data_IF_896157418265
#
_entry.id   IF_896157418265
#
_cell.length_a   1.000
_cell.length_b   1.000
_cell.length_c   1.000
_cell.angle_alpha   90.00
_cell.angle_beta   90.00
_cell.angle_gamma   90.00
#
_symmetry.space_group_name_H-M   'P 1'
#
loop_
_entity.id
_entity.type
_entity.pdbx_description
1 polymer ?
#
# COMPACT_ATOMS: atom_id res chain seq x y z
N UNK A 1 3.17 13.78 14.58
CA UNK A 1 3.79 12.46 14.17
C UNK A 1 2.52 12.13 13.10
N UNK A 2 2.50 11.33 12.42
CA UNK A 2 1.95 10.70 11.93
C UNK A 2 0.38 9.82 12.44
N UNK A 3 -0.56 9.82 12.73
CA UNK A 3 -1.40 10.12 13.78
C UNK A 3 -2.55 8.66 12.90
N UNK A 4 -3.65 8.28 13.82
CA UNK A 4 -4.74 7.22 13.38
C UNK A 4 -6.06 8.44 12.71
N UNK A 5 -5.52 9.51 13.26
CA UNK A 5 -6.51 10.51 12.56
C UNK A 5 -6.00 10.83 11.18
N UNK A 6 -4.96 10.47 10.67
CA UNK A 6 -4.34 10.78 9.35
C UNK A 6 -4.31 9.79 8.78
N UNK A 7 -4.50 8.27 8.85
CA UNK A 7 -5.26 7.01 8.46
C UNK A 7 -6.52 7.41 8.18
N UNK A 8 -7.67 7.74 9.10
CA UNK A 8 -8.66 7.88 8.87
C UNK A 8 -8.97 8.83 7.52
N UNK A 9 -8.52 9.88 7.31
CA UNK A 9 -8.63 10.93 6.56
C UNK A 9 -7.40 10.69 5.27
N UNK A 10 -6.63 9.71 5.69
CA UNK A 10 -5.96 9.49 3.81
C UNK A 10 -6.41 9.20 3.14
N UNK A 11 -5.56 9.87 1.97
CA UNK A 11 -6.04 9.68 0.33
C UNK A 11 -4.65 8.67 0.00
N UNK A 12 -4.84 7.77 -0.65
CA UNK A 12 -4.30 6.96 -1.14
C UNK A 12 -4.24 6.73 -2.88
N UNK A 13 -3.11 6.96 -3.12
CA UNK A 13 -3.23 7.00 -4.68
C UNK A 13 -1.85 6.05 -5.71
N UNK A 14 -2.46 5.58 -6.12
CA UNK A 14 -1.95 4.56 -6.80
C UNK A 14 -1.04 4.59 -8.42
N UNK A 15 0.04 4.39 -9.14
CA UNK A 15 0.19 4.53 -10.23
C UNK A 15 0.97 4.03 -10.30
N UNK A 16 1.26 2.41 -11.76
CA UNK A 16 1.44 2.20 -12.80
C UNK A 16 1.72 2.54 -13.77
N UNK A 17 3.29 2.30 -14.44
CA UNK A 17 4.02 2.41 -15.35
C UNK A 17 4.57 1.35 -15.88
N UNK A 18 3.79 1.01 -17.28
CA UNK A 18 4.53 -0.38 -18.22
C UNK A 18 5.47 0.11 -19.21
N UNK A 19 6.72 -0.58 -19.69
CA UNK A 19 7.51 -0.15 -20.43
C UNK A 19 6.85 -0.32 -21.99
N UNK A 20 5.70 -0.50 -21.91
CA UNK A 20 4.68 -0.28 -23.14
C UNK A 20 3.88 0.63 -23.29
N UNK A 21 4.53 1.41 -22.53
CA UNK A 21 4.17 2.95 -21.96
C UNK A 21 2.35 3.34 -21.53
N UNK A 22 1.92 1.70 -21.50
CA UNK A 22 0.65 1.77 -20.03
C UNK A 22 0.84 2.31 -19.36
N UNK A 23 0.00 3.45 -18.41
CA UNK A 23 -0.13 4.24 -17.14
C UNK A 23 -1.74 3.70 -17.15
N UNK A 24 -1.66 2.99 -15.73
CA UNK A 24 -3.09 3.27 -15.00
C UNK A 24 -2.84 3.97 -13.79
N UNK A 25 -3.98 4.87 -12.96
CA UNK A 25 -3.52 5.43 -12.17
C UNK A 25 -5.01 5.09 -10.94
N UNK A 26 -5.24 5.08 -10.01
CA UNK A 26 -5.85 4.39 -9.56
C UNK A 26 -5.74 5.62 -7.68
N UNK A 27 -6.70 5.43 -7.03
CA UNK A 27 -7.11 6.36 -6.04
C UNK A 27 -7.73 5.23 -5.18
N UNK A 28 -7.58 5.48 -3.65
CA UNK A 28 -8.35 5.31 -2.43
C UNK A 28 -8.43 5.90 -1.23
N UNK A 29 -9.92 5.99 -1.05
CA UNK A 29 -9.75 7.41 -0.03
C UNK A 29 -10.36 6.30 1.46
N UNK A 30 -9.35 6.79 2.33
CA UNK A 30 -9.90 5.84 3.75
C UNK A 30 -11.23 6.25 4.02
N UNK A 31 -11.68 7.61 3.80
CA UNK A 31 -13.15 7.80 4.54
C UNK A 31 -14.30 7.28 3.46
N UNK A 32 -13.84 6.25 3.32
CA UNK A 32 -14.92 5.26 1.81
C UNK A 32 -14.88 3.90 2.44
N UNK A 33 -14.14 3.76 3.74
CA UNK A 33 -14.16 2.65 3.92
C UNK A 33 -15.42 1.78 4.78
N UNK A 34 -15.97 0.96 4.92
CA UNK A 34 -16.89 0.66 5.83
C UNK A 34 -16.69 0.64 7.35
N UNK A 35 -15.47 0.37 7.74
CA UNK A 35 -15.05 -0.08 8.86
C UNK A 35 -14.17 0.67 9.19
N UNK A 36 -13.98 1.31 10.35
CA UNK A 36 -12.94 2.03 11.09
C UNK A 36 -11.80 0.89 11.25
N UNK A 37 -10.51 1.97 11.63
CA UNK A 37 -9.47 1.18 11.30
C UNK A 37 -9.06 0.42 12.63
N UNK A 38 -9.43 1.04 13.95
CA UNK A 38 -9.93 0.33 15.44
C UNK A 38 -10.78 -0.61 15.13
N UNK A 39 -11.92 -0.79 14.51
CA UNK A 39 -12.96 -1.85 14.81
C UNK A 39 -12.33 -3.17 14.21
N UNK A 40 -11.69 -2.71 13.15
CA UNK A 40 -10.63 -3.73 12.08
C UNK A 40 -9.85 -4.41 13.06
N UNK A 41 -8.86 -3.59 13.31
CA UNK A 41 -8.23 -3.66 14.58
C UNK A 41 -8.44 -4.62 16.13
N UNK A 42 -9.43 -4.50 16.52
CA UNK A 42 -10.51 -5.05 17.50
C UNK A 42 -10.94 -6.18 16.92
N UNK A 43 -11.60 -6.63 15.46
CA UNK A 43 -12.05 -7.85 15.07
C UNK A 43 -10.88 -8.91 15.04
N UNK A 44 -9.79 -7.98 14.51
CA UNK A 44 -8.28 -9.03 13.94
C UNK A 44 -7.84 -9.72 15.61
N UNK A 45 -8.09 -8.69 16.85
CA UNK A 45 -7.33 -9.23 17.83
C UNK A 45 -8.22 -10.25 18.82
N UNK A 46 -9.54 -10.44 18.61
CA UNK A 46 -10.76 -10.97 19.52
C UNK A 46 -10.49 -12.49 19.46
N UNK A 47 -9.46 -13.38 19.09
CA UNK A 47 -9.95 -14.35 19.58
C UNK A 47 -8.33 -15.00 19.05
N UNK A 48 -7.60 -14.47 18.18
CA UNK A 48 -6.07 -14.61 17.82
C UNK A 48 -4.88 -13.19 18.89
N UNK A 49 -3.73 -14.02 18.79
CA UNK A 49 -2.21 -12.92 19.71
C UNK A 49 -1.65 -13.65 18.67
N UNK A 50 -1.12 -12.00 18.16
CA UNK A 50 0.09 -11.73 17.02
C UNK A 50 1.32 -11.05 17.68
N UNK A 51 2.43 -11.60 17.43
CA UNK A 51 3.60 -11.23 17.84
C UNK A 51 3.77 -9.73 17.31
N UNK A 52 4.47 -9.16 17.97
CA UNK A 52 5.12 -7.43 18.01
C UNK A 52 5.41 -7.57 16.47
N UNK A 53 4.88 -6.35 15.49
CA UNK A 53 5.50 -6.01 14.56
C UNK A 53 4.61 -6.75 13.35
N UNK A 54 3.09 -7.26 14.04
CA UNK A 54 2.28 -7.98 12.92
C UNK A 54 1.67 -6.55 12.40
N UNK A 55 1.19 -6.98 10.99
CA UNK A 55 0.61 -5.77 9.91
C UNK A 55 -0.60 -6.19 9.26
N UNK A 56 -1.68 -4.86 9.70
CA UNK A 56 -3.02 -5.70 9.24
C UNK A 56 -3.77 -4.38 7.69
N UNK A 57 -4.28 -5.11 6.77
CA UNK A 57 -4.10 -4.40 5.45
C UNK A 57 -5.64 -3.89 5.76
N UNK A 58 -5.92 -2.79 5.71
CA UNK A 58 -7.25 -2.22 5.78
C UNK A 58 -8.03 -2.30 4.72
N UNK A 59 -7.80 -3.01 3.75
CA UNK A 59 -8.31 -3.03 2.38
C UNK A 59 -8.04 -1.94 1.04
N UNK A 60 -9.04 -2.63 0.01
CA UNK A 60 -8.42 -1.36 -1.05
C UNK A 60 -10.05 -1.38 -1.94
N UNK A 61 -10.16 0.10 -2.29
CA UNK A 61 -11.18 0.66 -3.03
C UNK A 61 -11.25 0.46 -4.58
N UNK A 62 -9.76 0.67 -4.70
CA UNK A 62 -9.49 0.22 -5.92
C UNK A 62 -9.51 -1.48 -6.54
N UNK A 63 -10.12 -0.88 -7.49
CA UNK A 63 -10.48 -1.93 -8.62
C UNK A 63 -9.62 -1.74 -10.34
N UNK A 64 -9.06 -2.29 -10.87
CA UNK A 64 -8.42 -1.82 -12.41
C UNK A 64 -8.79 -2.18 -12.93
N UNK A 65 -10.00 -1.08 -13.32
CA UNK A 65 -10.63 -1.77 -14.69
C UNK A 65 -10.36 -1.22 -15.69
N UNK A 66 -9.24 -0.78 -15.99
CA UNK A 66 -8.50 -0.04 -17.07
C UNK A 66 -7.99 -1.14 -17.81
N UNK A 67 -8.35 -1.98 -19.33
CA UNK A 67 -8.08 -2.49 -20.10
C UNK A 67 -6.45 -2.36 -20.66
N UNK A 68 -5.35 -2.96 -20.31
CA UNK A 68 -4.00 -3.05 -20.68
C UNK A 68 -3.87 -3.73 -21.95
N UNK A 69 -4.33 -4.83 -22.94
CA UNK A 69 -3.93 -5.17 -23.91
C UNK A 69 -5.03 -5.64 -24.92
N UNK A 70 -6.99 -6.29 -24.08
CA UNK A 70 -7.77 -6.46 -24.91
C UNK A 70 -9.10 -5.53 -24.35
N UNK A 71 -9.85 -5.54 -25.27
CA UNK A 71 -11.03 -4.20 -24.27
C UNK A 71 -11.85 -5.66 -23.75
N UNK A 72 -12.12 -5.28 -22.15
CA UNK A 72 -12.74 -5.55 -21.31
C UNK A 72 -12.20 -7.28 -20.94
N UNK A 73 -10.91 -7.16 -20.93
CA UNK A 73 -10.02 -8.05 -19.95
C UNK A 73 -9.41 -7.73 -19.22
N UNK A 74 -9.58 -6.28 -18.36
CA UNK A 74 -8.79 -5.92 -17.69
C UNK A 74 -7.38 -5.47 -17.55
N UNK A 75 -6.82 -5.57 -16.66
CA UNK A 75 -5.35 -5.03 -16.11
C UNK A 75 -4.80 -6.46 -16.01
N UNK A 76 -3.63 -6.61 -16.22
CA UNK A 76 -2.96 -7.47 -15.21
C UNK A 76 -1.46 -7.03 -15.60
N UNK A 77 -0.17 -7.03 -14.51
CA UNK A 77 0.79 -6.95 -14.06
C UNK A 77 1.85 -7.53 -15.73
N UNK A 78 2.61 -7.00 -16.22
CA UNK A 78 3.62 -7.30 -16.99
C UNK A 78 5.45 -7.43 -16.24
N UNK A 79 6.25 -8.13 -16.66
CA UNK A 79 7.44 -8.05 -16.11
C UNK A 79 8.00 -6.62 -16.31
N UNK A 80 8.70 -5.74 -14.90
CA UNK A 80 8.63 -4.60 -15.15
C UNK A 80 8.38 -3.48 -14.91
N UNK A 81 7.06 -3.48 -15.13
CA UNK A 81 5.94 -2.37 -14.34
C UNK A 81 6.26 -1.83 -12.98
N UNK A 82 6.25 -0.83 -12.94
CA UNK A 82 6.67 0.10 -11.67
C UNK A 82 5.36 0.66 -10.79
N UNK A 83 5.41 -0.04 -9.82
CA UNK A 83 4.21 0.18 -8.90
C UNK A 83 4.67 1.53 -7.49
N UNK A 84 3.70 2.00 -8.31
CA UNK A 84 4.22 3.27 -7.06
C UNK A 84 2.47 3.60 -6.26
N UNK A 85 3.03 3.19 -5.07
CA UNK A 85 1.42 3.69 -4.11
C UNK A 85 2.14 5.00 -2.91
N UNK A 86 1.51 6.15 -3.04
CA UNK A 86 1.42 7.04 -2.09
C UNK A 86 0.94 7.77 -1.62
N UNK A 87 0.84 8.38 -0.69
CA UNK A 87 0.26 9.42 0.01
C UNK A 87 1.15 10.60 1.06
N UNK A 88 0.71 11.42 0.71
CA UNK A 88 1.11 12.90 1.04
C UNK A 88 2.21 13.11 2.50
N UNK A 89 1.73 12.42 3.66
CA UNK A 89 2.11 12.28 4.67
C UNK A 89 3.43 11.40 4.83
N UNK A 90 3.06 10.17 4.56
CA UNK A 90 4.00 9.10 4.50
C UNK A 90 5.03 9.25 3.40
N UNK A 91 4.72 9.54 2.33
CA UNK A 91 5.48 9.68 0.74
C UNK A 91 5.27 8.29 0.08
N UNK A 92 6.57 7.68 -0.65
CA UNK A 92 5.53 6.38 -1.69
C UNK A 92 6.69 5.10 -1.55
N UNK A 93 5.50 4.20 -1.84
CA UNK A 93 6.45 2.59 -1.89
C UNK A 93 6.43 2.83 -3.29
N UNK A 94 7.77 2.37 -4.08
CA UNK A 94 7.61 2.10 -5.10
C UNK A 94 8.44 0.53 -5.50
N UNK A 95 7.61 0.21 -6.42
CA UNK A 95 8.43 -1.48 -6.84
C UNK A 95 8.51 -1.63 -7.92
N UNK A 96 9.51 -2.63 -8.47
CA UNK A 96 9.61 -3.07 -9.60
C UNK A 96 9.10 -4.39 -9.98
N UNK A 97 7.69 -4.63 -10.47
CA UNK A 97 7.19 -6.21 -10.63
C UNK A 97 8.44 -7.18 -11.23
N UNK A 98 8.79 -8.07 -10.46
CA UNK A 98 9.29 -9.19 -11.12
C UNK A 98 8.92 -10.31 -10.66
N UNK A 99 9.76 -11.63 -10.88
CA UNK A 99 8.60 -13.36 -10.00
C UNK A 99 9.77 -13.24 -8.69
N UNK A 100 9.00 -13.83 -8.25
CA UNK A 100 9.40 -14.01 -6.82
C UNK A 100 11.20 -14.75 -6.85
N UNK A 101 11.71 -15.81 -7.98
CA UNK A 101 12.75 -16.38 -8.00
C UNK A 101 13.26 -15.20 -8.30
N UNK A 102 13.47 -14.21 -8.83
CA UNK A 102 14.00 -12.74 -9.58
C UNK A 102 14.42 -11.70 -8.56
N UNK A 103 13.31 -12.09 -7.93
CA UNK A 103 13.40 -10.87 -6.71
C UNK A 103 14.56 -10.46 -5.70
N UNK A 104 15.18 -9.57 -5.55
CA UNK A 104 16.37 -9.03 -4.89
C UNK A 104 16.05 -9.77 -3.32
N UNK A 105 17.10 -10.05 -2.29
CA UNK A 105 16.71 -10.51 -0.98
C UNK A 105 16.49 -9.41 -0.32
N UNK A 106 15.14 -8.93 0.73
CA UNK A 106 14.96 -7.82 1.55
C UNK A 106 15.69 -7.30 2.65
N UNK A 107 16.20 -6.11 2.36
CA UNK A 107 17.23 -5.40 3.08
C UNK A 107 16.18 -4.36 3.71
N UNK A 108 15.02 -4.39 3.41
CA UNK A 108 14.36 -3.65 4.32
C UNK A 108 13.16 -4.56 5.13
N UNK A 109 12.90 -4.40 6.74
CA UNK A 109 12.02 -4.56 7.23
C UNK A 109 11.33 -3.83 8.51
N UNK A 110 10.60 -4.15 9.54
CA UNK A 110 9.72 -2.91 10.02
C UNK A 110 10.99 -2.65 10.55
N UNK A 111 11.73 -3.19 10.99
CA UNK A 111 12.48 -2.15 12.05
C UNK A 111 13.25 -1.00 11.70
N UNK A 112 13.68 -1.29 10.02
CA UNK A 112 13.79 0.07 8.55
C UNK A 112 12.80 1.06 8.82
N UNK A 113 11.64 0.17 8.60
CA UNK A 113 10.14 1.39 8.54
C UNK A 113 10.25 2.43 9.34
N UNK A 114 10.59 1.32 11.03
CA UNK A 114 10.02 2.42 11.86
C UNK A 114 11.55 3.97 12.45
N UNK A 115 12.72 2.97 12.34
CA UNK A 115 13.29 3.65 11.98
C UNK A 115 13.62 5.07 10.81
N UNK A 116 13.35 4.55 9.69
CA UNK A 116 12.68 5.86 8.90
C UNK A 116 11.66 6.85 9.24
N UNK A 117 10.83 6.45 9.67
CA UNK A 117 9.36 7.21 10.54
C UNK A 117 10.08 8.02 11.69
N UNK A 118 10.73 7.83 12.46
CA UNK A 118 11.40 8.44 13.87
C UNK A 118 12.42 9.66 12.79
N UNK A 119 13.05 9.18 12.60
CA UNK A 119 13.91 10.08 11.48
C UNK A 119 13.48 11.38 10.71
N UNK A 120 12.20 10.74 10.78
CA UNK A 120 11.49 12.15 9.86
C UNK A 120 10.44 12.47 10.74
N UNK A 121 10.44 12.30 11.85
CA UNK A 121 9.14 12.96 13.20
C UNK A 121 7.96 12.57 12.80
N UNK A 122 7.92 11.48 12.33
CA UNK A 122 6.44 10.90 11.25
C UNK A 122 5.86 9.92 13.30
N UNK A 123 6.62 9.41 14.30
CA UNK A 123 6.06 8.84 15.42
C UNK A 123 5.81 9.94 16.06
N UNK A 124 4.38 10.00 16.53
CA UNK A 124 4.42 10.14 17.85
C UNK A 124 4.99 10.33 19.15
N UNK A 125 4.69 11.12 19.89
CA UNK A 125 6.31 10.85 21.01
C UNK A 125 5.16 10.61 22.33
#
# INVERSE_FOLDING_TARGET
GFSLDDVRASDVTLKIEGEDGYVLDGHSSMREISRDPTDLVTQAMSEHHYPDGFVLFLGTLFAPTKDRDEPGRGFTHKMGDVVTISNPKLGALVNRVTTSRDAPAWTLGIGGLMANLARRNLLDA
#
